data_IF_127757689459
#
_entry.id   IF_127757689459
#
_cell.length_a   1.000
_cell.length_b   1.000
_cell.length_c   1.000
_cell.angle_alpha   90.00
_cell.angle_beta   90.00
_cell.angle_gamma   90.00
#
_symmetry.space_group_name_H-M   'P 1'
#
loop_
_entity.id
_entity.type
_entity.pdbx_description
1 polymer ?
#
# COMPACT_ATOMS: atom_id res chain seq x y z
N UNK A 1 0.87 17.21 4.27
CA UNK A 1 0.38 16.48 3.24
C UNK A 1 -0.36 15.22 3.28
N UNK A 2 -1.69 15.49 3.02
CA UNK A 2 -3.09 14.27 3.17
C UNK A 2 -2.44 13.57 2.12
N UNK A 3 -2.46 12.30 2.61
CA UNK A 3 -2.34 11.53 1.59
C UNK A 3 -3.80 10.83 1.13
N UNK A 4 -3.79 11.06 -0.09
CA UNK A 4 -5.35 10.65 -0.91
C UNK A 4 -5.49 8.80 -0.97
N UNK A 5 -5.88 8.46 -0.17
CA UNK A 5 -6.02 7.01 -0.36
C UNK A 5 -7.03 6.37 -1.72
N UNK A 6 -8.06 7.54 -1.87
CA UNK A 6 -8.56 7.27 -3.06
C UNK A 6 -7.62 7.08 -4.13
N UNK A 7 -6.71 7.78 -4.38
CA UNK A 7 -5.25 8.06 -5.92
C UNK A 7 -4.38 6.70 -5.41
N UNK A 8 -4.27 6.14 -4.09
CA UNK A 8 -3.43 5.38 -3.37
C UNK A 8 -3.87 4.04 -4.10
N UNK A 9 -5.41 4.00 -3.76
CA UNK A 9 -6.26 2.69 -4.26
C UNK A 9 -6.10 2.66 -6.09
N UNK A 10 -6.53 3.70 -6.36
CA UNK A 10 -6.12 3.78 -8.15
C UNK A 10 -4.83 3.13 -8.95
N UNK A 11 -3.87 3.86 -7.82
CA UNK A 11 -2.70 3.28 -8.07
C UNK A 11 -1.91 2.22 -8.35
N UNK A 12 -2.31 1.28 -7.02
CA UNK A 12 -2.54 0.20 -6.76
C UNK A 12 -3.48 -0.86 -7.92
N UNK A 13 -4.15 -0.10 -9.00
CA UNK A 13 -5.50 -0.96 -9.37
C UNK A 13 -6.36 -1.47 -8.96
N UNK A 14 -6.86 -0.95 -7.74
CA UNK A 14 -7.98 -1.10 -6.76
C UNK A 14 -7.87 -1.60 -5.55
N UNK A 15 -8.64 -1.70 -4.64
CA UNK A 15 -8.74 -2.04 -2.99
C UNK A 15 -8.24 -3.05 -3.09
N UNK A 16 -8.73 -4.05 -3.46
CA UNK A 16 -8.23 -5.42 -3.74
C UNK A 16 -6.69 -6.06 -4.14
N UNK A 17 -6.41 -5.51 -4.81
CA UNK A 17 -4.72 -5.18 -5.57
C UNK A 17 -3.94 -4.76 -3.97
N UNK A 18 -3.83 -3.54 -3.74
CA UNK A 18 -3.73 -2.89 -2.57
C UNK A 18 -3.66 -3.60 -1.05
N UNK A 19 -4.74 -4.47 -0.96
CA UNK A 19 -4.56 -5.49 0.32
C UNK A 19 -4.12 -6.62 0.01
N UNK A 20 -3.76 -7.36 -1.11
CA UNK A 20 -3.11 -8.45 -2.06
C UNK A 20 -1.65 -8.16 -1.68
N UNK A 21 -1.29 -6.90 -1.95
CA UNK A 21 0.41 -6.28 -2.12
C UNK A 21 0.73 -6.03 -0.74
N UNK A 22 -0.15 -5.31 0.01
CA UNK A 22 0.69 -5.00 1.42
C UNK A 22 0.62 -6.87 2.11
N UNK A 23 -0.45 -7.88 2.07
CA UNK A 23 -0.86 -9.22 2.53
C UNK A 23 0.68 -9.83 2.10
N UNK A 24 1.50 -9.68 0.85
CA UNK A 24 2.19 -10.23 0.39
C UNK A 24 3.89 -9.67 0.39
N UNK A 25 3.45 -8.33 0.89
CA UNK A 25 5.00 -8.31 2.10
C UNK A 25 5.27 -7.73 3.07
N UNK A 26 4.13 -7.78 3.68
CA UNK A 26 3.67 -7.91 5.43
C UNK A 26 2.86 -9.05 6.02
N UNK A 27 3.70 -10.61 5.73
CA UNK A 27 2.42 -11.84 5.72
C UNK A 27 2.33 -11.52 7.11
N UNK A 28 2.97 -11.05 8.27
CA UNK A 28 2.97 -11.18 9.65
C UNK A 28 1.39 -10.46 9.72
N UNK A 29 1.07 -9.20 9.27
CA UNK A 29 -0.26 -8.33 9.56
C UNK A 29 -0.60 -8.49 8.34
N UNK A 30 -1.54 -9.48 7.78
CA UNK A 30 -2.38 -9.27 6.35
C UNK A 30 -3.43 -8.54 6.37
N UNK A 31 -3.68 -7.74 5.45
CA UNK A 31 -4.78 -6.68 5.05
C UNK A 31 -5.74 -7.09 4.40
N UNK A 32 -6.34 -6.94 4.87
CA UNK A 32 -7.80 -7.80 4.27
C UNK A 32 -8.26 -6.56 3.44
N UNK A 33 -9.51 -6.70 2.16
CA UNK A 33 -9.86 -5.58 1.39
C UNK A 33 -10.96 -4.84 2.18
N UNK A 34 -11.67 -5.39 3.26
CA UNK A 34 -12.96 -5.10 3.96
C UNK A 34 -11.75 -3.29 5.20
N UNK A 35 -10.80 -3.65 5.37
CA UNK A 35 -9.78 -2.83 5.88
C UNK A 35 -9.31 -1.49 5.14
N UNK A 36 -9.13 -2.11 3.63
CA UNK A 36 -8.73 -0.67 2.74
C UNK A 36 -10.36 -0.24 2.55
N UNK A 37 -11.41 -0.98 2.57
CA UNK A 37 -12.73 0.20 2.09
C UNK A 37 -13.57 0.77 3.58
N UNK A 38 -12.83 0.45 4.77
CA UNK A 38 -12.56 1.52 5.93
C UNK A 38 -12.01 2.44 6.22
N UNK A 39 -10.50 2.23 5.62
CA UNK A 39 -9.41 3.10 5.42
C UNK A 39 -10.03 4.33 4.68
N UNK A 40 -10.90 4.04 3.25
CA UNK A 40 -11.55 4.62 2.16
C UNK A 40 -12.83 5.44 2.67
N UNK A 41 -13.36 5.17 3.40
CA UNK A 41 -14.72 6.15 4.60
C UNK A 41 -14.43 6.57 5.07
N UNK A 42 -13.12 6.46 5.65
CA UNK A 42 -12.33 7.57 6.58
C UNK A 42 -11.39 8.73 6.01
N UNK A 43 -11.31 8.35 5.23
CA UNK A 43 -10.20 9.05 4.42
C UNK A 43 -9.11 9.07 4.80
N UNK A 44 -8.65 8.56 5.66
CA UNK A 44 -7.13 8.63 5.98
C UNK A 44 -6.97 6.70 6.52
N UNK A 45 -5.61 6.34 6.85
CA UNK A 45 -5.13 5.39 7.38
C UNK A 45 -4.73 5.41 8.63
N UNK A 46 -4.18 3.95 9.34
CA UNK A 46 -3.47 4.10 10.45
C UNK A 46 -1.97 4.31 9.50
N UNK A 47 -1.42 4.99 10.93
CA UNK A 47 0.42 4.98 10.49
C UNK A 47 1.42 4.00 10.07
N UNK A 48 0.91 3.12 10.88
CA UNK A 48 2.01 1.90 11.14
C UNK A 48 1.32 1.32 9.06
N UNK A 49 0.49 1.54 8.90
CA UNK A 49 0.30 0.96 7.25
C UNK A 49 0.71 2.04 6.30
N UNK A 50 0.74 3.32 6.59
CA UNK A 50 1.20 4.27 5.77
C UNK A 50 2.94 4.34 5.40
N UNK A 51 3.53 3.89 6.95
CA UNK A 51 5.21 3.09 7.19
C UNK A 51 5.11 2.10 6.15
N UNK A 52 4.80 1.19 6.18
CA UNK A 52 4.48 -0.37 5.23
C UNK A 52 4.69 0.19 3.60
N UNK A 53 3.62 1.06 3.47
CA UNK A 53 2.92 1.83 2.27
C UNK A 53 4.43 2.18 1.30
N UNK A 54 5.15 3.13 2.46
CA UNK A 54 6.34 3.51 2.07
C UNK A 54 7.31 2.79 2.35
N UNK A 55 7.94 1.82 2.69
CA UNK A 55 8.46 0.34 2.72
C UNK A 55 8.72 -0.05 1.20
N UNK A 56 7.05 -0.26 1.01
CA UNK A 56 6.80 -1.38 -0.43
C UNK A 56 7.16 -0.48 -1.50
N UNK A 57 7.21 1.25 -1.21
CA UNK A 57 7.43 2.06 -2.49
C UNK A 57 9.17 2.13 -2.78
N UNK A 58 9.59 2.30 -1.63
CA UNK A 58 10.98 2.54 -1.57
C UNK A 58 11.62 1.15 -1.86
N UNK A 59 11.16 -0.25 -1.76
CA UNK A 59 11.43 -1.71 -2.62
C UNK A 59 11.44 -1.71 -3.86
N UNK A 60 10.18 -1.28 -4.42
CA UNK A 60 9.82 -1.33 -5.83
C UNK A 60 11.02 0.07 -6.34
N UNK A 61 11.41 1.33 -5.75
CA UNK A 61 12.11 1.94 -6.05
C UNK A 61 13.85 1.29 -6.53
N UNK A 62 13.90 0.77 -5.51
CA UNK A 62 15.17 -0.40 -5.30
C UNK A 62 15.12 -1.69 -6.69
N UNK A 63 14.45 -2.26 -6.74
CA UNK A 63 13.98 -3.27 -7.82
C UNK A 63 14.13 -2.24 -9.21
N UNK A 64 14.07 -1.19 -9.45
CA UNK A 64 14.05 -0.72 -10.50
C UNK A 64 15.51 -0.10 -11.26
N UNK A 65 16.80 0.06 -9.82
CA UNK A 65 17.69 0.75 -10.09
C UNK A 65 18.94 -0.55 -10.38
N UNK A 66 18.15 -1.78 -9.98
CA UNK A 66 18.98 -2.78 -10.04
C UNK A 66 19.20 -3.71 -11.41
N UNK A 67 18.47 -3.49 -12.55
CA UNK A 67 18.57 -4.08 -13.52
C UNK A 67 19.45 -3.10 -14.70
N UNK A 68 20.14 -3.11 -14.18
CA UNK A 68 21.17 -1.98 -15.31
C UNK A 68 22.91 -2.43 -14.24
N UNK A 69 23.11 -4.13 -14.81
CA UNK A 69 24.58 -4.39 -14.80
C UNK A 69 24.56 -5.47 -15.77
#
# INVERSE_FOLDING_TARGET
MQLDIERLIEDFGGPGTLAEALSRSFPDEPVSRAAIYKWRERGSLPLVQLNKLAQLAASRARSLISTTI
#
